data_IF_571440984833
#
_entry.id   IF_571440984833
#
_cell.length_a   1.000
_cell.length_b   1.000
_cell.length_c   1.000
_cell.angle_alpha   90.00
_cell.angle_beta   90.00
_cell.angle_gamma   90.00
#
_symmetry.space_group_name_H-M   'P 1'
#
loop_
_entity.id
_entity.type
_entity.pdbx_description
1 polymer ?
#
# COMPACT_ATOMS: atom_id res chain seq x y z
N UNK A 1 8.10 -100.90 46.39
CA UNK A 1 9.11 -100.35 47.33
C UNK A 1 9.90 -99.04 46.19
N UNK A 2 9.48 -98.20 46.82
CA UNK A 2 10.20 -96.69 46.67
C UNK A 2 10.04 -95.83 45.89
N UNK A 3 9.43 -94.71 46.89
CA UNK A 3 9.03 -93.47 46.60
C UNK A 3 9.77 -92.48 46.05
N UNK A 4 9.30 -91.92 45.07
CA UNK A 4 10.40 -90.57 45.01
C UNK A 4 9.49 -89.43 44.74
N UNK A 5 10.08 -88.84 45.10
CA UNK A 5 9.13 -86.99 45.19
C UNK A 5 9.82 -86.48 44.09
N UNK A 6 8.55 -85.74 43.47
CA UNK A 6 9.18 -84.63 42.10
C UNK A 6 8.39 -83.26 42.72
N UNK A 7 9.32 -82.59 42.91
CA UNK A 7 8.76 -80.93 43.37
C UNK A 7 9.21 -80.32 42.30
N UNK A 8 7.52 -80.15 42.08
CA UNK A 8 7.57 -78.89 41.27
C UNK A 8 7.38 -77.63 41.42
N UNK A 9 8.25 -76.78 40.76
CA UNK A 9 8.48 -75.35 40.65
C UNK A 9 7.52 -74.90 40.33
N UNK A 10 6.88 -74.45 40.42
CA UNK A 10 5.96 -72.93 39.64
C UNK A 10 6.38 -71.81 39.57
N UNK A 11 7.01 -71.42 38.05
CA UNK A 11 7.45 -70.57 37.67
C UNK A 11 6.54 -68.73 37.28
N UNK A 12 6.04 -68.30 38.31
CA UNK A 12 5.09 -67.08 38.47
C UNK A 12 5.69 -66.23 37.08
N UNK A 13 5.65 -66.37 36.05
CA UNK A 13 5.04 -65.57 34.82
C UNK A 13 4.35 -64.31 35.31
N UNK A 14 4.91 -63.12 35.94
CA UNK A 14 4.01 -61.66 36.30
C UNK A 14 3.90 -61.05 34.69
N UNK A 15 2.89 -61.46 34.12
CA UNK A 15 2.40 -60.54 32.83
C UNK A 15 2.18 -59.23 33.30
N UNK A 16 2.62 -58.11 32.73
CA UNK A 16 2.39 -56.85 33.47
C UNK A 16 1.64 -56.49 32.32
N UNK A 17 0.58 -56.17 32.66
CA UNK A 17 -0.08 -55.88 31.24
C UNK A 17 -0.80 -54.51 31.14
N UNK A 18 0.58 -53.64 30.39
CA UNK A 18 0.71 -52.36 30.20
C UNK A 18 -0.90 -52.42 29.61
N UNK A 19 -1.73 -51.42 30.12
CA UNK A 19 -3.45 -50.98 29.49
C UNK A 19 -2.84 -50.27 28.04
N UNK A 20 -3.61 -50.51 27.44
CA UNK A 20 -3.66 -49.43 26.03
C UNK A 20 -4.11 -48.22 26.37
N UNK A 21 -4.75 -48.21 27.12
CA UNK A 21 -4.87 -46.44 27.34
C UNK A 21 -3.64 -45.40 28.12
N UNK A 22 -2.42 -46.18 28.72
CA UNK A 22 -1.27 -45.82 29.16
C UNK A 22 -0.06 -45.04 28.17
N UNK A 23 -0.15 -46.17 26.82
CA UNK A 23 0.58 -45.67 25.99
C UNK A 23 0.14 -44.52 25.28
N UNK A 24 -1.30 -44.49 24.73
CA UNK A 24 -1.88 -43.41 23.89
C UNK A 24 -1.46 -42.24 24.17
N UNK A 25 -1.96 -42.16 25.44
CA UNK A 25 -2.00 -40.72 26.59
C UNK A 25 -0.34 -40.45 26.54
N UNK A 26 0.90 -41.18 27.05
CA UNK A 26 2.05 -40.75 26.67
C UNK A 26 2.40 -40.88 25.65
N UNK A 27 1.99 -41.35 24.34
CA UNK A 27 2.58 -40.66 23.31
C UNK A 27 1.49 -39.19 22.95
N UNK A 28 0.24 -38.73 23.14
CA UNK A 28 -0.29 -38.02 22.93
C UNK A 28 0.20 -36.64 23.81
N UNK A 29 1.22 -36.78 25.05
CA UNK A 29 2.05 -35.59 25.49
C UNK A 29 2.93 -35.52 25.34
N UNK A 30 3.89 -36.48 24.59
CA UNK A 30 5.11 -36.42 23.93
C UNK A 30 5.29 -35.57 22.68
N UNK A 31 3.96 -35.96 21.65
CA UNK A 31 3.79 -35.20 20.49
C UNK A 31 3.20 -33.54 20.99
N UNK A 32 2.57 -33.44 22.27
CA UNK A 32 2.07 -32.02 22.47
C UNK A 32 3.60 -30.98 23.11
N UNK A 33 4.74 -31.65 23.35
CA UNK A 33 6.06 -31.20 24.21
C UNK A 33 6.63 -30.64 23.30
N UNK A 34 6.57 -31.82 21.82
CA UNK A 34 7.40 -31.54 20.71
C UNK A 34 6.80 -30.38 20.06
N UNK A 35 5.80 -30.42 19.91
CA UNK A 35 4.87 -29.32 19.03
C UNK A 35 5.09 -28.09 20.14
N UNK A 36 5.15 -27.62 21.25
CA UNK A 36 5.54 -26.63 21.85
C UNK A 36 6.93 -25.82 21.90
N UNK A 37 8.04 -27.08 21.66
CA UNK A 37 9.49 -26.75 21.68
C UNK A 37 9.46 -26.08 20.03
N UNK A 38 8.49 -26.83 19.11
CA UNK A 38 8.90 -26.19 17.66
C UNK A 38 8.06 -24.95 17.41
N UNK A 39 6.90 -24.45 18.15
CA UNK A 39 6.28 -23.33 18.19
C UNK A 39 7.25 -22.38 19.07
N UNK A 40 8.38 -22.66 20.19
CA UNK A 40 9.39 -21.99 20.42
C UNK A 40 10.45 -21.45 19.86
N UNK A 41 10.56 -22.96 18.91
CA UNK A 41 11.93 -22.53 18.04
C UNK A 41 11.18 -21.57 16.71
N UNK A 42 10.26 -21.59 16.54
CA UNK A 42 9.56 -20.81 15.19
C UNK A 42 9.77 -19.49 16.17
N UNK A 43 9.05 -18.83 17.58
CA UNK A 43 8.86 -17.52 17.92
C UNK A 43 11.08 -17.16 18.21
N UNK A 44 11.52 -17.94 18.32
CA UNK A 44 13.13 -17.85 18.38
C UNK A 44 13.78 -17.48 17.08
N UNK A 45 13.09 -17.56 15.71
CA UNK A 45 13.49 -17.65 14.25
C UNK A 45 14.52 -19.03 13.74
N UNK A 46 14.68 -19.82 14.60
CA UNK A 46 15.44 -21.15 14.47
C UNK A 46 14.32 -21.81 13.48
N UNK A 47 14.28 -21.95 12.17
CA UNK A 47 13.12 -22.22 11.11
C UNK A 47 13.43 -24.23 11.38
N UNK A 48 14.97 -24.38 11.40
CA UNK A 48 15.23 -25.59 10.74
C UNK A 48 15.29 -26.08 12.36
N UNK A 49 15.27 -26.19 13.78
CA UNK A 49 15.14 -26.79 14.56
C UNK A 49 13.29 -26.88 14.69
N UNK A 50 12.37 -26.22 14.07
CA UNK A 50 11.48 -25.53 14.37
C UNK A 50 10.46 -26.97 13.40
N UNK A 51 10.91 -27.02 12.37
CA UNK A 51 10.69 -27.79 11.66
C UNK A 51 10.56 -29.29 11.86
N UNK A 52 12.43 -29.69 12.31
CA UNK A 52 12.53 -30.57 13.11
C UNK A 52 11.26 -31.56 14.76
N UNK A 53 11.45 -30.39 14.89
CA UNK A 53 10.72 -30.35 16.37
C UNK A 53 9.39 -30.54 15.88
N UNK A 54 8.43 -30.01 15.32
CA UNK A 54 7.05 -30.13 14.73
C UNK A 54 7.11 -31.29 13.69
N UNK A 55 7.97 -31.76 12.74
CA UNK A 55 7.48 -33.17 12.45
C UNK A 55 8.27 -34.35 13.44
N UNK A 56 9.34 -34.53 14.32
CA UNK A 56 8.86 -34.99 15.48
C UNK A 56 7.33 -35.59 16.43
N UNK A 57 6.86 -33.91 16.29
CA UNK A 57 5.28 -34.14 16.80
C UNK A 57 4.41 -35.04 15.84
N UNK A 58 4.57 -34.81 14.45
CA UNK A 58 3.49 -35.43 13.68
C UNK A 58 4.01 -36.97 13.99
N UNK A 59 5.28 -37.04 13.62
CA UNK A 59 5.34 -38.68 14.13
C UNK A 59 4.87 -39.49 15.32
N UNK A 60 4.88 -38.87 16.38
CA UNK A 60 4.70 -39.42 17.28
C UNK A 60 2.55 -38.94 17.43
N UNK A 61 1.99 -38.01 16.95
CA UNK A 61 0.79 -38.03 16.46
C UNK A 61 0.57 -37.32 15.30
N UNK A 62 0.16 -38.11 14.17
CA UNK A 62 -0.12 -37.60 12.63
C UNK A 62 -1.21 -36.84 12.56
N UNK A 63 -2.47 -36.30 13.43
CA UNK A 63 -3.24 -35.93 13.29
C UNK A 63 -3.70 -34.37 14.12
N UNK A 64 -2.28 -34.21 14.90
CA UNK A 64 -2.19 -33.16 14.60
C UNK A 64 -2.10 -31.95 14.14
N UNK A 65 -3.49 -31.32 13.52
CA UNK A 65 -3.76 -30.12 12.91
C UNK A 65 -2.84 -29.08 13.28
N UNK A 66 -2.86 -28.36 14.31
CA UNK A 66 -1.71 -27.46 14.88
C UNK A 66 -0.37 -27.42 14.43
N UNK A 67 -0.05 -28.48 14.67
CA UNK A 67 1.59 -28.76 14.03
C UNK A 67 2.00 -28.33 12.37
N UNK A 68 0.77 -28.93 11.90
CA UNK A 68 0.91 -28.73 10.21
C UNK A 68 0.63 -27.64 10.02
N UNK A 69 -0.38 -26.18 10.68
CA UNK A 69 -0.79 -25.35 10.74
C UNK A 69 0.88 -24.23 10.58
N UNK A 70 1.32 -24.83 12.23
CA UNK A 70 2.67 -23.69 12.29
C UNK A 70 3.94 -23.93 11.37
N UNK A 71 3.91 -25.66 10.54
CA UNK A 71 4.72 -25.57 9.74
C UNK A 71 4.46 -25.30 8.52
N UNK A 72 3.76 -24.94 8.06
CA UNK A 72 2.36 -23.84 7.08
C UNK A 72 3.66 -22.41 7.17
N UNK A 73 3.37 -21.79 8.52
CA UNK A 73 3.74 -20.36 8.51
C UNK A 73 5.91 -20.69 8.38
N UNK A 74 6.16 -21.47 9.11
CA UNK A 74 7.46 -21.76 9.22
C UNK A 74 8.40 -22.02 7.40
N UNK A 75 7.27 -23.04 6.64
CA UNK A 75 7.66 -22.78 5.11
C UNK A 75 7.76 -21.66 4.67
N UNK A 76 6.29 -21.14 4.92
CA UNK A 76 6.28 -19.35 4.23
C UNK A 76 6.77 -18.02 4.57
N UNK A 77 6.90 -18.05 5.93
CA UNK A 77 7.73 -16.82 6.63
C UNK A 77 9.45 -16.89 6.49
N UNK A 78 9.77 -18.11 7.02
CA UNK A 78 11.53 -18.89 6.57
C UNK A 78 11.83 -18.94 5.81
N UNK A 79 11.67 -20.25 5.05
CA UNK A 79 12.00 -20.79 4.33
C UNK A 79 11.72 -20.34 2.64
N UNK A 80 10.82 -19.79 2.66
CA UNK A 80 10.19 -19.28 1.31
C UNK A 80 10.29 -20.60 0.73
N UNK A 81 9.48 -21.15 1.47
CA UNK A 81 9.05 -22.49 0.26
C UNK A 81 7.61 -22.46 0.05
N UNK A 82 6.73 -22.30 -0.93
CA UNK A 82 5.29 -21.66 -0.70
C UNK A 82 4.53 -23.25 -0.85
N UNK A 83 5.58 -24.47 -1.65
CA UNK A 83 4.70 -25.56 -1.64
C UNK A 83 4.47 -26.33 -0.80
N UNK A 84 5.65 -26.40 -0.05
CA UNK A 84 5.16 -27.12 1.62
C UNK A 84 4.55 -26.26 2.15
N UNK A 85 4.67 -25.13 2.49
CA UNK A 85 3.44 -24.34 3.06
C UNK A 85 2.22 -25.08 2.43
N UNK A 86 1.86 -24.74 1.45
CA UNK A 86 0.40 -24.75 0.81
C UNK A 86 -0.21 -26.40 1.33
N UNK A 87 0.99 -27.13 0.96
CA UNK A 87 0.62 -28.90 2.03
C UNK A 87 0.32 -28.80 3.30
N UNK A 88 1.07 -28.16 3.93
CA UNK A 88 1.20 -28.17 5.36
C UNK A 88 -0.25 -27.21 5.93
N UNK A 89 -0.62 -26.53 5.73
CA UNK A 89 -1.90 -25.47 5.86
C UNK A 89 -3.25 -26.68 5.20
N UNK A 90 -3.41 -27.45 4.00
CA UNK A 90 -4.02 -28.38 3.51
C UNK A 90 -4.29 -29.56 4.41
N UNK A 91 -2.96 -29.61 5.17
CA UNK A 91 -3.31 -31.09 6.00
C UNK A 91 -4.32 -30.55 7.01
N UNK A 92 -3.41 -29.46 7.47
CA UNK A 92 -4.05 -28.71 9.12
C UNK A 92 -6.15 -28.55 8.66
N UNK A 93 -6.36 -27.97 7.96
CA UNK A 93 -7.60 -27.84 7.21
C UNK A 93 -8.32 -29.15 6.95
N UNK A 94 -7.56 -30.49 6.76
CA UNK A 94 -8.60 -31.66 6.85
C UNK A 94 -8.36 -32.16 7.78
N UNK A 95 -7.20 -31.90 8.76
CA UNK A 95 -7.37 -32.80 9.96
C UNK A 95 -7.91 -31.96 10.99
N UNK A 96 -8.03 -30.89 11.53
CA UNK A 96 -8.87 -29.99 12.35
C UNK A 96 -9.94 -29.02 11.82
N UNK A 97 -11.01 -28.47 12.78
CA UNK A 97 -12.05 -27.64 12.76
C UNK A 97 -11.20 -26.91 11.58
N UNK A 98 -12.50 -26.51 11.07
CA UNK A 98 -12.50 -25.22 9.47
C UNK A 98 -12.17 -23.76 10.30
N UNK A 99 -10.58 -23.15 9.78
CA UNK A 99 -10.36 -22.09 10.56
C UNK A 99 -9.86 -21.00 9.33
N UNK A 100 -10.96 -20.18 9.46
CA UNK A 100 -10.67 -18.59 8.36
C UNK A 100 -9.18 -17.74 8.53
N UNK A 101 -8.09 -18.60 10.08
CA UNK A 101 -6.94 -17.66 10.17
C UNK A 101 -5.90 -18.38 9.05
N UNK A 102 -6.21 -20.05 9.13
CA UNK A 102 -5.43 -20.62 8.57
C UNK A 102 -5.89 -20.49 6.63
N UNK A 103 -6.96 -20.06 6.34
CA UNK A 103 -7.42 -20.01 5.30
C UNK A 103 -6.87 -19.04 4.71
N UNK A 104 -6.85 -17.97 5.38
CA UNK A 104 -6.16 -16.80 5.21
C UNK A 104 -4.51 -16.87 4.73
N UNK A 105 -3.86 -17.50 6.09
CA UNK A 105 -2.67 -18.32 5.67
C UNK A 105 -1.94 -18.70 4.28
N UNK A 106 -3.00 -19.37 3.66
CA UNK A 106 -3.45 -20.03 2.82
C UNK A 106 -3.40 -19.05 1.75
N UNK A 107 -4.48 -18.34 1.33
CA UNK A 107 -4.28 -17.20 0.33
C UNK A 107 -3.38 -16.15 0.35
N UNK A 108 -2.29 -15.88 1.39
CA UNK A 108 -1.24 -15.72 1.32
C UNK A 108 -0.20 -15.74 0.32
N UNK A 109 0.12 -17.67 0.97
CA UNK A 109 0.82 -18.35 -0.19
C UNK A 109 0.18 -18.16 -1.41
N UNK A 110 -0.77 -18.58 -2.21
CA UNK A 110 -1.14 -18.13 -3.27
C UNK A 110 -1.16 -16.91 -4.40
N UNK A 111 -1.34 -15.48 -3.35
CA UNK A 111 -0.87 -14.33 -3.48
C UNK A 111 0.27 -14.05 -3.67
N UNK A 112 0.94 -14.68 -3.01
CA UNK A 112 2.56 -14.32 -2.99
C UNK A 112 3.37 -15.58 -4.82
N UNK A 113 2.53 -16.03 -4.76
CA UNK A 113 2.73 -17.07 -6.03
C UNK A 113 2.00 -16.49 -7.18
N UNK A 114 1.22 -15.48 -7.10
CA UNK A 114 0.41 -15.22 -7.94
C UNK A 114 -0.97 -15.62 -8.76
N UNK A 115 -0.99 -16.86 -7.61
CA UNK A 115 -2.12 -18.01 -8.03
C UNK A 115 -3.61 -17.25 -7.39
N UNK A 116 -4.23 -15.87 -7.77
CA UNK A 116 -4.95 -14.93 -7.83
C UNK A 116 -6.36 -15.92 -7.50
N UNK A 117 -6.88 -16.89 -8.46
CA UNK A 117 -8.44 -17.60 -8.49
C UNK A 117 -8.06 -18.57 -6.93
N UNK A 118 -6.95 -19.21 -6.80
CA UNK A 118 -6.98 -19.72 -5.46
C UNK A 118 -6.98 -19.58 -4.34
N UNK A 119 -6.50 -18.02 -4.27
CA UNK A 119 -6.98 -16.81 -2.91
C UNK A 119 -8.00 -16.77 -2.91
N UNK A 120 -8.61 -16.27 -4.29
CA UNK A 120 -9.89 -15.99 -3.94
C UNK A 120 -10.89 -16.83 -3.69
N UNK A 121 -11.00 -17.92 -3.97
CA UNK A 121 -11.37 -19.72 -3.32
C UNK A 121 -11.58 -19.35 -1.57
N UNK A 122 -10.35 -19.68 -1.45
CA UNK A 122 -10.05 -19.95 0.18
C UNK A 122 -10.31 -18.67 0.65
N UNK A 123 -10.15 -17.57 0.36
CA UNK A 123 -10.55 -15.89 0.73
C UNK A 123 -12.65 -15.95 0.96
N UNK A 124 -13.06 -16.62 0.50
CA UNK A 124 -14.32 -16.73 0.48
C UNK A 124 -14.71 -17.86 1.21
N UNK A 125 -14.11 -18.94 1.46
CA UNK A 125 -14.41 -19.98 2.33
C UNK A 125 -13.92 -19.28 3.73
N UNK A 126 -13.00 -18.61 3.63
CA UNK A 126 -12.56 -17.28 5.51
C UNK A 126 -13.85 -17.09 5.79
N UNK A 127 -14.60 -16.00 4.94
CA UNK A 127 -16.08 -15.34 4.76
C UNK A 127 -17.23 -16.32 5.03
N UNK A 128 -16.89 -17.77 4.90
CA UNK A 128 -18.14 -18.43 5.03
C UNK A 128 -18.02 -18.64 6.15
N UNK A 129 -17.25 -18.92 7.01
CA UNK A 129 -16.60 -19.62 8.31
C UNK A 129 -17.07 -18.58 9.18
N UNK A 130 -16.35 -16.98 9.27
CA UNK A 130 -16.11 -16.01 9.21
C UNK A 130 -16.41 -14.60 8.67
N UNK A 131 -17.78 -14.60 8.73
CA UNK A 131 -17.83 -13.16 7.66
C UNK A 131 -17.60 -11.91 8.36
N UNK A 132 -17.20 -11.77 9.58
CA UNK A 132 -16.33 -10.59 10.04
C UNK A 132 -14.73 -10.76 10.03
N UNK A 133 -14.54 -11.33 9.16
CA UNK A 133 -12.81 -11.45 9.08
C UNK A 133 -12.47 -9.88 7.94
N UNK A 134 -12.05 -9.28 8.71
CA UNK A 134 -11.23 -7.65 8.35
C UNK A 134 -10.46 -8.41 6.90
N UNK A 135 -9.66 -9.46 7.60
CA UNK A 135 -8.23 -10.09 6.41
C UNK A 135 -8.57 -10.02 5.05
N UNK A 136 -9.93 -11.10 5.35
CA UNK A 136 -10.71 -11.92 4.05
C UNK A 136 -11.11 -10.97 3.28
N UNK A 137 -11.73 -9.61 3.58
CA UNK A 137 -12.52 -8.63 3.16
C UNK A 137 -11.58 -7.52 2.57
N UNK A 138 -9.93 -7.33 3.41
CA UNK A 138 -9.25 -6.90 2.47
C UNK A 138 -8.49 -7.19 0.90
N UNK A 139 -7.86 -8.53 1.71
CA UNK A 139 -7.33 -9.34 0.22
C UNK A 139 -8.42 -9.69 -0.85
N UNK A 140 -9.15 -9.99 -0.42
CA UNK A 140 -10.68 -9.74 -2.16
C UNK A 140 -10.58 -8.74 -2.43
N UNK A 141 -10.74 -7.72 -1.29
CA UNK A 141 -10.86 -6.34 -2.07
C UNK A 141 -9.65 -5.89 -2.88
N UNK A 142 -8.29 -6.12 -2.35
CA UNK A 142 -7.36 -5.78 -3.31
C UNK A 142 -6.96 -6.66 -4.09
N UNK A 143 -7.44 -7.97 -4.36
CA UNK A 143 -7.57 -9.04 -5.48
C UNK A 143 -8.41 -8.63 -6.57
N UNK A 144 -9.60 -7.68 -6.07
CA UNK A 144 -10.18 -7.38 -7.42
C UNK A 144 -9.52 -6.38 -7.87
N UNK A 145 -9.49 -5.18 -7.19
CA UNK A 145 -8.48 -3.60 -7.57
C UNK A 145 -7.55 -4.73 -8.92
N UNK A 146 -6.80 -5.26 -8.29
CA UNK A 146 -5.73 -5.56 -9.10
C UNK A 146 -6.35 -6.56 -10.37
N UNK A 147 -7.11 -6.65 -10.44
CA UNK A 147 -8.45 -7.63 -11.83
C UNK A 147 -8.72 -6.23 -12.64
N UNK A 148 -8.64 -5.28 -12.34
CA UNK A 148 -9.36 -3.98 -12.33
C UNK A 148 -11.06 -4.32 -12.38
N UNK A 149 -11.89 -5.33 -11.33
CA UNK A 149 -13.13 -5.74 -10.77
C UNK A 149 -13.46 -4.56 -9.76
N UNK A 150 -13.43 -3.47 -10.30
CA UNK A 150 -14.07 -2.19 -9.26
C UNK A 150 -15.62 -2.39 -8.76
N UNK A 151 -16.39 -3.02 -8.98
CA UNK A 151 -17.65 -3.70 -8.66
C UNK A 151 -17.61 -4.50 -7.27
N UNK A 152 -17.03 -5.54 -6.98
CA UNK A 152 -16.39 -6.26 -6.28
C UNK A 152 -15.43 -5.80 -5.32
N UNK A 153 -14.60 -4.81 -6.18
CA UNK A 153 -13.32 -4.45 -4.63
C UNK A 153 -14.62 -3.46 -4.11
N UNK A 154 -15.24 -2.67 -4.56
CA UNK A 154 -16.30 -1.90 -3.52
C UNK A 154 -16.77 -2.45 -2.62
N UNK A 155 -17.69 -3.50 -2.88
CA UNK A 155 -18.21 -4.25 -2.25
C UNK A 155 -17.21 -5.20 -1.24
N UNK A 156 -16.44 -5.48 -1.10
CA UNK A 156 -15.65 -6.06 0.01
C UNK A 156 -14.86 -5.24 0.63
N UNK A 157 -14.48 -3.43 0.61
CA UNK A 157 -14.12 -2.21 1.44
C UNK A 157 -15.99 -2.29 1.80
N UNK A 158 -16.56 -1.81 1.36
CA UNK A 158 -17.84 -1.63 2.14
C UNK A 158 -18.84 -2.85 3.06
N UNK A 159 -17.82 -4.24 2.83
CA UNK A 159 -18.16 -5.33 3.75
C UNK A 159 -17.52 -5.01 4.96
N UNK A 160 -15.94 -4.83 4.73
CA UNK A 160 -15.65 -4.63 5.72
C UNK A 160 -15.48 -3.10 6.36
N UNK A 161 -15.77 -1.88 6.05
CA UNK A 161 -16.51 -1.00 6.83
C UNK A 161 -17.87 -1.37 7.34
N UNK A 162 -18.39 -1.88 7.14
CA UNK A 162 -19.28 -2.58 7.71
C UNK A 162 -19.28 -3.60 9.34
N UNK A 163 -17.95 -4.31 9.36
CA UNK A 163 -17.60 -4.62 10.72
C UNK A 163 -16.40 -3.84 10.83
N UNK A 164 -15.66 -2.84 10.59
CA UNK A 164 -15.08 -1.40 11.33
C UNK A 164 -15.15 -0.46 10.60
N UNK A 165 -16.05 0.15 10.93
CA UNK A 165 -16.36 1.88 10.41
C UNK A 165 -15.52 2.91 10.14
N UNK A 166 -14.14 2.19 10.68
CA UNK A 166 -12.90 3.10 10.79
C UNK A 166 -11.71 2.78 10.46
N UNK A 167 -11.84 1.81 9.45
CA UNK A 167 -10.47 0.67 8.67
C UNK A 167 -9.74 2.23 7.51
N UNK A 168 -9.01 2.39 7.91
CA UNK A 168 -8.32 3.22 7.02
C UNK A 168 -8.23 2.84 5.86
N UNK A 169 -7.45 1.92 5.69
CA UNK A 169 -7.03 1.29 4.25
C UNK A 169 -8.33 1.03 3.76
N UNK A 170 -9.49 0.25 4.10
CA UNK A 170 -11.03 0.92 3.40
C UNK A 170 -11.43 1.85 3.10
N UNK A 171 -11.17 3.17 3.67
CA UNK A 171 -11.76 4.59 3.85
C UNK A 171 -11.38 4.68 2.36
N UNK A 172 -9.78 4.97 2.45
CA UNK A 172 -8.79 5.31 1.20
C UNK A 172 -8.85 4.66 -0.07
N UNK A 173 -8.97 3.53 -0.29
CA UNK A 173 -9.11 2.49 -1.48
C UNK A 173 -10.27 3.15 -1.86
N UNK A 174 -11.59 3.16 -0.80
CA UNK A 174 -12.75 3.39 -1.68
C UNK A 174 -13.07 4.78 -2.36
N UNK A 175 -12.26 5.61 -1.33
CA UNK A 175 -12.07 7.38 -1.59
C UNK A 175 -11.67 7.16 -3.04
N UNK A 176 -10.32 6.50 -3.63
CA UNK A 176 -9.61 6.46 -4.63
C UNK A 176 -10.22 5.67 -5.67
N UNK A 177 -11.27 4.86 -5.06
CA UNK A 177 -12.05 4.51 -6.77
C UNK A 177 -13.48 5.16 -7.41
N UNK A 178 -13.73 5.55 -6.15
CA UNK A 178 -14.60 6.95 -6.28
C UNK A 178 -14.29 7.97 -6.90
N UNK A 179 -13.37 8.75 -6.69
CA UNK A 179 -12.60 9.10 -7.48
C UNK A 179 -12.07 9.09 -8.75
N UNK A 180 -11.84 7.69 -9.18
CA UNK A 180 -11.55 7.48 -10.27
C UNK A 180 -12.63 7.06 -11.18
N UNK A 181 -14.10 7.34 -10.93
CA UNK A 181 -15.29 7.54 -11.38
C UNK A 181 -15.71 8.61 -11.49
N UNK A 182 -15.21 9.34 -11.07
CA UNK A 182 -15.68 11.12 -11.01
C UNK A 182 -16.74 11.11 -9.96
N UNK A 183 -17.08 10.21 -9.28
CA UNK A 183 -17.86 10.45 -8.04
C UNK A 183 -17.22 11.55 -6.67
N UNK A 184 -16.95 12.18 -7.20
CA UNK A 184 -16.23 13.23 -6.48
C UNK A 184 -16.86 13.51 -4.60
N UNK A 185 -18.31 13.42 -4.94
CA UNK A 185 -18.99 13.92 -3.48
C UNK A 185 -18.72 12.20 -2.53
N UNK A 186 -18.59 11.04 -2.92
CA UNK A 186 -18.65 9.73 -2.38
C UNK A 186 -17.40 9.33 -1.74
N UNK A 187 -16.32 10.30 -3.10
CA UNK A 187 -15.05 10.22 -2.40
C UNK A 187 -14.63 10.88 -1.57
N UNK A 188 -15.03 12.44 -1.20
CA UNK A 188 -14.90 13.25 -0.18
C UNK A 188 -15.44 12.95 0.79
N UNK A 189 -16.91 11.99 0.86
CA UNK A 189 -17.39 11.74 2.24
C UNK A 189 -16.29 10.43 2.60
N UNK A 190 -15.86 9.47 2.41
CA UNK A 190 -14.46 8.89 2.80
C UNK A 190 -13.68 8.94 3.23
N UNK A 191 -12.72 9.91 2.62
CA UNK A 191 -11.78 10.38 3.15
C UNK A 191 -11.53 11.26 4.64
N UNK A 192 -13.24 12.23 3.94
CA UNK A 192 -13.50 12.87 5.47
C UNK A 192 -13.77 11.89 6.75
N UNK A 193 -14.35 10.77 6.52
CA UNK A 193 -14.15 9.72 7.65
C UNK A 193 -12.94 9.38 8.10
N UNK A 194 -11.70 9.03 7.00
CA UNK A 194 -10.75 8.70 7.23
C UNK A 194 -10.21 9.94 8.04
N UNK A 195 -9.98 11.33 7.48
CA UNK A 195 -9.31 12.20 8.51
C UNK A 195 -9.85 12.67 9.76
N UNK A 196 -11.17 12.71 9.86
CA UNK A 196 -11.84 11.90 11.09
C UNK A 196 -11.34 11.06 12.22
N UNK A 197 -11.17 10.00 11.76
CA UNK A 197 -10.83 8.97 12.39
C UNK A 197 -9.39 8.75 12.45
N UNK A 198 -8.56 9.18 11.62
CA UNK A 198 -7.14 9.37 11.47
C UNK A 198 -6.88 10.38 11.26
N UNK A 199 -6.65 11.67 11.54
CA UNK A 199 -6.05 12.96 11.47
C UNK A 199 -4.24 12.88 11.10
N UNK A 200 -3.90 12.27 11.55
CA UNK A 200 -2.45 11.85 10.94
C UNK A 200 -2.43 11.30 9.83
N UNK A 201 -3.07 10.86 8.98
CA UNK A 201 -2.94 10.48 7.39
C UNK A 201 -2.86 11.44 6.30
N UNK A 202 -1.48 11.83 6.46
CA UNK A 202 -1.40 12.99 5.33
C UNK A 202 -1.88 13.02 3.31
N UNK A 203 -1.73 11.97 3.37
CA UNK A 203 -2.39 11.05 2.09
C UNK A 203 -3.59 11.26 1.78
N UNK A 204 -4.47 11.34 2.99
CA UNK A 204 -6.20 11.26 2.84
C UNK A 204 -6.32 13.00 3.05
N UNK A 205 -5.82 13.83 3.86
CA UNK A 205 -5.47 14.93 3.70
C UNK A 205 -5.32 15.82 2.40
N UNK A 206 -3.93 15.02 1.74
CA UNK A 206 -3.63 15.54 0.30
C UNK A 206 -4.59 15.06 -0.78
N UNK A 207 -5.29 14.30 -0.62
CA UNK A 207 -6.34 13.71 -1.49
C UNK A 207 -7.86 14.22 -1.41
N UNK A 208 -7.84 15.12 -0.51
CA UNK A 208 -8.70 15.83 0.05
C UNK A 208 -8.86 17.26 -0.61
N UNK A 209 -7.24 17.92 -0.55
CA UNK A 209 -7.25 18.86 -1.09
C UNK A 209 -7.24 18.88 -2.80
N UNK A 210 -7.38 17.86 -3.43
CA UNK A 210 -7.16 18.12 -4.59
C UNK A 210 -8.79 17.18 -4.89
N UNK A 211 -9.16 17.18 -4.41
CA UNK A 211 -11.11 16.97 -4.73
C UNK A 211 -11.07 18.55 -4.47
N UNK A 212 -10.85 19.35 -3.75
CA UNK A 212 -11.46 20.12 -3.48
C UNK A 212 -11.18 21.30 -4.23
N UNK A 213 -9.55 21.05 -5.07
CA UNK A 213 -9.43 22.06 -6.07
C UNK A 213 -10.04 21.72 -7.18
N UNK A 214 -10.50 20.35 -8.29
CA UNK A 214 -11.10 19.64 -9.08
C UNK A 214 -12.66 20.60 -8.99
N UNK A 215 -12.78 20.11 -7.49
CA UNK A 215 -14.40 21.31 -7.45
C UNK A 215 -14.41 22.82 -7.47
N UNK A 216 -13.10 23.15 -7.34
CA UNK A 216 -13.01 25.00 -7.87
C UNK A 216 -12.92 25.43 -6.32
N UNK A 217 -12.97 24.80 -5.32
CA UNK A 217 -13.44 24.75 -3.55
C UNK A 217 -11.86 25.49 -3.10
N UNK A 218 -11.39 26.31 -4.16
CA UNK A 218 -9.60 27.27 -3.53
C UNK A 218 -9.33 27.19 -1.69
N UNK A 219 -10.35 27.26 -1.13
CA UNK A 219 -10.01 27.40 0.25
C UNK A 219 -10.46 25.84 0.93
N UNK A 220 -11.21 25.51 0.31
CA UNK A 220 -11.15 23.68 1.02
C UNK A 220 -9.78 23.09 0.68
N UNK A 221 -9.19 23.32 -0.54
CA UNK A 221 -8.19 22.54 -1.27
C UNK A 221 -7.01 23.48 0.00
N UNK A 222 -6.48 24.51 0.40
CA UNK A 222 -5.77 25.10 0.70
C UNK A 222 -5.77 24.48 2.18
N UNK A 223 -6.78 24.38 2.68
CA UNK A 223 -6.97 23.75 3.93
C UNK A 223 -6.74 22.56 4.18
N UNK A 224 -7.09 21.64 3.28
CA UNK A 224 -6.53 20.13 3.02
C UNK A 224 -5.67 20.20 2.73
N UNK A 225 -4.91 20.78 2.08
CA UNK A 225 -3.16 20.72 1.71
C UNK A 225 -2.43 21.05 3.16
N UNK A 226 -2.63 22.17 3.82
CA UNK A 226 -1.94 22.34 4.89
C UNK A 226 -1.95 21.91 5.85
N UNK A 227 -3.07 20.46 6.02
CA UNK A 227 -3.02 19.69 6.82
C UNK A 227 -2.06 18.07 6.77
N UNK A 228 -1.94 18.00 5.23
CA UNK A 228 -1.51 17.09 5.15
C UNK A 228 0.15 17.74 5.24
N UNK A 229 0.59 19.00 4.81
CA UNK A 229 1.76 18.94 4.81
C UNK A 229 1.78 19.01 6.85
N UNK A 230 1.24 19.49 7.37
CA UNK A 230 1.33 19.86 9.14
C UNK A 230 1.52 18.21 9.39
N UNK A 231 1.01 16.83 8.66
CA UNK A 231 1.40 15.81 8.88
C UNK A 231 2.86 15.00 8.36
N UNK A 232 2.66 16.04 7.18
CA UNK A 232 4.30 15.62 6.85
C UNK A 232 4.62 16.55 5.90
N UNK A 233 5.66 16.68 6.74
CA UNK A 233 6.12 18.50 6.24
C UNK A 233 7.61 18.23 4.72
N UNK A 234 7.46 16.85 4.71
CA UNK A 234 8.23 16.78 3.54
C UNK A 234 7.34 16.41 1.87
N UNK A 235 5.90 16.71 1.96
CA UNK A 235 5.10 16.27 1.47
C UNK A 235 5.15 16.97 0.07
N UNK A 236 6.21 17.08 -0.86
CA UNK A 236 6.70 17.96 -2.04
C UNK A 236 5.43 18.19 -3.11
N UNK A 237 4.50 17.54 -2.90
CA UNK A 237 3.17 17.60 -4.05
C UNK A 237 2.15 17.92 -3.64
N UNK A 238 1.85 18.13 -1.85
CA UNK A 238 1.28 18.95 -1.06
C UNK A 238 1.92 20.87 -1.19
N UNK A 239 2.71 20.87 -1.00
CA UNK A 239 3.82 22.32 -0.66
C UNK A 239 3.22 22.62 -2.79
N UNK A 240 3.50 21.90 -3.89
CA UNK A 240 3.39 22.82 -5.31
C UNK A 240 2.02 23.12 -5.34
N UNK A 241 1.02 22.17 -5.14
CA UNK A 241 -0.55 22.36 -4.80
C UNK A 241 -1.23 23.42 -4.20
N UNK A 242 -0.83 23.08 -2.83
CA UNK A 242 -0.65 24.78 -2.09
C UNK A 242 -0.49 25.87 -2.70
N UNK A 243 0.83 25.80 -3.01
CA UNK A 243 1.45 27.23 -3.92
C UNK A 243 0.61 27.87 -5.25
N UNK A 244 0.13 26.68 -5.90
CA UNK A 244 -0.32 26.85 -7.34
C UNK A 244 -1.82 27.25 -6.72
N UNK A 245 -2.67 26.85 -5.51
CA UNK A 245 -4.00 27.37 -5.19
C UNK A 245 -3.70 29.53 -4.50
N UNK A 246 -2.69 29.19 -3.61
CA UNK A 246 -2.26 30.24 -3.18
C UNK A 246 -2.43 31.65 -4.28
N UNK A 247 -1.35 30.79 -5.87
CA UNK A 247 -1.16 31.89 -6.86
C UNK A 247 -2.32 32.13 -7.15
N UNK A 248 -3.54 30.98 -7.62
CA UNK A 248 -4.69 31.49 -7.99
C UNK A 248 -5.89 32.01 -6.99
N UNK A 249 -5.88 32.27 -5.95
CA UNK A 249 -6.50 33.27 -4.99
C UNK A 249 -5.76 34.74 -5.15
N UNK A 250 -4.56 34.98 -5.29
CA UNK A 250 -3.77 36.15 -5.71
C UNK A 250 -3.00 36.53 -4.43
N UNK A 251 -2.43 35.57 -3.54
CA UNK A 251 -1.74 35.54 -2.07
C UNK A 251 -0.25 34.82 -2.79
N UNK A 252 0.11 35.68 -3.27
CA UNK A 252 2.04 35.54 -3.88
C UNK A 252 2.28 35.76 -2.98
N UNK A 253 2.71 35.98 -1.99
CA UNK A 253 3.79 36.01 -0.54
C UNK A 253 3.49 34.30 -0.10
N UNK A 254 2.41 33.81 0.02
CA UNK A 254 2.26 32.87 0.28
C UNK A 254 2.47 31.42 -1.02
N UNK A 255 2.36 31.80 -2.23
CA UNK A 255 2.65 31.04 -3.35
C UNK A 255 4.20 30.78 -3.36
N UNK A 256 5.01 32.19 -3.29
CA UNK A 256 6.37 32.14 -3.06
C UNK A 256 7.25 31.48 -2.25
N UNK A 257 6.50 31.07 -0.74
CA UNK A 257 6.74 30.27 0.35
C UNK A 257 6.59 28.80 0.02
N UNK A 258 5.79 28.54 -0.31
CA UNK A 258 5.50 27.10 -0.88
C UNK A 258 5.91 26.55 -1.78
N UNK A 259 6.37 27.05 -3.32
CA UNK A 259 7.47 26.69 -4.36
C UNK A 259 9.07 27.11 -4.01
N UNK A 260 9.56 27.79 -2.64
CA UNK A 260 10.28 27.49 -2.67
C UNK A 260 10.69 26.37 -1.74
N UNK A 261 9.69 25.91 -0.80
CA UNK A 261 9.92 24.76 0.07
C UNK A 261 9.57 23.36 -1.47
N UNK A 262 8.68 23.55 -2.13
CA UNK A 262 9.03 22.29 -3.42
C UNK A 262 10.43 22.39 -3.77
N UNK A 263 11.17 23.54 -3.96
CA UNK A 263 12.52 23.32 -4.33
C UNK A 263 13.73 23.20 -3.64
N UNK A 264 13.70 23.75 -2.24
CA UNK A 264 14.31 23.08 -0.89
C UNK A 264 14.57 21.51 -0.90
N UNK A 265 13.48 21.25 -1.16
CA UNK A 265 13.09 19.23 -1.04
C UNK A 265 13.67 18.45 -2.90
N UNK A 266 13.18 19.40 -3.75
CA UNK A 266 13.43 19.14 -5.21
C UNK A 266 14.21 20.11 -6.26
N UNK A 267 15.20 20.13 -5.77
CA UNK A 267 15.81 21.53 -6.92
C UNK A 267 15.95 21.35 -8.06
N UNK A 268 15.44 20.32 -8.20
CA UNK A 268 15.42 20.36 -10.12
C UNK A 268 13.96 19.94 -10.27
N UNK A 269 13.17 20.43 -9.62
CA UNK A 269 11.51 20.17 -10.03
C UNK A 269 10.95 21.50 -10.86
N UNK A 270 10.82 21.67 -12.24
CA UNK A 270 10.99 22.49 -13.37
C UNK A 270 9.89 23.55 -13.47
N UNK A 271 8.72 22.75 -12.90
CA UNK A 271 7.26 23.45 -12.78
C UNK A 271 7.12 24.17 -11.63
N UNK A 272 8.06 24.01 -10.36
CA UNK A 272 8.02 25.04 -9.72
C UNK A 272 9.07 25.73 -9.44
N UNK A 273 9.93 26.07 -10.49
CA UNK A 273 10.45 27.01 -10.69
C UNK A 273 9.97 27.92 -11.70
N UNK A 274 9.19 27.51 -12.66
CA UNK A 274 8.16 28.03 -13.84
C UNK A 274 7.16 28.92 -12.91
N UNK A 275 6.71 28.36 -12.16
CA UNK A 275 5.65 29.09 -11.26
C UNK A 275 5.91 29.92 -10.42
N UNK A 276 7.26 29.76 -9.71
CA UNK A 276 7.56 30.64 -9.02
C UNK A 276 8.22 31.74 -9.59
N UNK A 277 8.95 31.85 -10.86
CA UNK A 277 8.93 32.40 -11.84
C UNK A 277 7.61 33.35 -12.30
N UNK A 278 6.53 33.07 -12.08
CA UNK A 278 5.57 33.56 -12.81
C UNK A 278 4.93 34.64 -11.39
N UNK A 279 5.23 33.98 -10.03
CA UNK A 279 5.18 34.62 -8.88
C UNK A 279 5.74 36.37 -8.76
N UNK A 280 6.78 35.87 -9.20
CA UNK A 280 7.74 36.98 -9.05
C UNK A 280 8.07 37.58 -10.28
N UNK A 281 7.58 37.87 -10.98
CA UNK A 281 6.64 38.23 -12.15
C UNK A 281 5.12 39.39 -11.66
N UNK A 282 4.52 38.85 -11.35
CA UNK A 282 3.49 39.06 -10.64
C UNK A 282 3.80 40.17 -9.61
N UNK A 283 4.76 39.99 -8.64
CA UNK A 283 5.17 40.65 -7.40
C UNK A 283 6.48 42.56 -8.20
N UNK A 284 6.39 41.88 -9.33
CA UNK A 284 7.69 42.78 -10.00
C UNK A 284 8.71 42.51 -9.92
N UNK A 285 9.54 41.35 -9.42
CA UNK A 285 10.67 41.15 -9.24
C UNK A 285 11.56 40.55 -10.18
N UNK A 286 11.71 41.12 -11.12
CA UNK A 286 12.11 40.98 -12.39
C UNK A 286 13.28 40.28 -12.62
N UNK A 287 14.13 40.11 -11.52
CA UNK A 287 15.79 39.85 -11.98
C UNK A 287 15.44 38.03 -11.77
N UNK A 288 14.55 38.12 -10.52
CA UNK A 288 14.32 36.64 -10.07
C UNK A 288 13.33 36.15 -10.99
N UNK A 289 12.23 36.73 -11.71
CA UNK A 289 11.57 36.09 -12.42
C UNK A 289 12.16 35.29 -13.28
N UNK A 290 13.00 36.00 -13.87
CA UNK A 290 14.14 36.14 -15.16
C UNK A 290 14.81 34.89 -14.80
N UNK A 291 15.50 34.53 -13.72
CA UNK A 291 16.43 33.36 -13.18
C UNK A 291 15.34 31.86 -13.17
N UNK A 292 14.43 32.10 -12.13
CA UNK A 292 13.82 31.23 -12.36
C UNK A 292 12.93 30.47 -13.62
N UNK A 293 12.11 31.39 -14.38
CA UNK A 293 12.49 31.09 -16.05
C UNK A 293 13.00 30.33 -16.30
N UNK A 294 13.98 31.05 -17.00
CA UNK A 294 15.78 30.31 -17.14
C UNK A 294 16.01 28.82 -16.78
N UNK A 295 15.65 29.05 -15.34
CA UNK A 295 16.27 27.47 -14.26
C UNK A 295 15.40 26.81 -14.98
N UNK A 296 13.64 27.14 -15.32
CA UNK A 296 12.60 25.96 -15.46
C UNK A 296 13.04 25.26 -17.11
N UNK A 297 13.00 26.20 -18.34
CA UNK A 297 13.76 25.93 -19.18
C UNK A 297 14.83 24.83 -19.25
N UNK A 298 16.03 25.06 -18.39
CA UNK A 298 17.00 24.24 -18.40
C UNK A 298 16.45 23.53 -17.81
N UNK A 299 16.06 22.99 -16.72
CA UNK A 299 15.66 21.99 -16.43
C UNK A 299 14.88 20.87 -17.51
N UNK A 300 13.90 21.71 -18.27
CA UNK A 300 13.00 20.97 -18.70
C UNK A 300 13.42 21.49 -20.26
N UNK A 301 14.01 21.15 -21.24
CA UNK A 301 14.05 21.99 -22.27
C UNK A 301 13.40 21.60 -23.31
N UNK A 302 12.41 20.31 -23.27
CA UNK A 302 11.30 19.67 -24.14
C UNK A 302 9.92 20.43 -23.86
N UNK A 303 10.10 21.29 -22.57
CA UNK A 303 8.47 22.25 -22.33
C UNK A 303 8.52 23.04 -22.86
N UNK A 304 7.38 22.99 -23.88
CA UNK A 304 6.97 24.12 -24.47
C UNK A 304 5.87 25.48 -23.70
N UNK A 305 5.49 25.06 -22.36
CA UNK A 305 5.04 25.91 -21.48
C UNK A 305 5.76 26.66 -20.77
N UNK A 306 7.20 26.16 -20.57
CA UNK A 306 8.25 26.66 -20.07
C UNK A 306 8.85 27.89 -21.09
N UNK A 307 8.91 27.52 -22.55
CA UNK A 307 9.39 28.56 -23.69
C UNK A 307 8.62 29.47 -23.68
N UNK A 308 7.34 29.41 -23.54
CA UNK A 308 6.06 29.96 -24.13
C UNK A 308 6.01 31.28 -22.78
N UNK A 309 6.48 30.80 -21.56
CA UNK A 309 6.13 31.76 -20.56
C UNK A 309 7.48 32.46 -20.40
N UNK A 310 8.70 32.17 -20.68
CA UNK A 310 9.49 32.74 -20.62
C UNK A 310 10.29 33.94 -21.71
N UNK A 311 9.25 33.30 -23.09
CA UNK A 311 9.15 34.55 -24.35
C UNK A 311 7.81 35.23 -23.61
N UNK A 312 6.98 35.16 -23.09
CA UNK A 312 5.91 36.21 -22.62
C UNK A 312 6.89 37.27 -21.70
N UNK A 313 7.65 36.67 -21.03
CA UNK A 313 8.61 37.62 -19.74
C UNK A 313 9.63 38.43 -20.43
N UNK A 314 9.98 37.89 -21.40
CA UNK A 314 11.10 38.83 -22.71
C UNK A 314 10.53 40.08 -23.08
N UNK A 315 9.29 39.48 -23.79
CA UNK A 315 8.34 40.48 -24.41
C UNK A 315 8.10 41.29 -23.77
N UNK A 316 6.86 41.15 -22.60
CA UNK A 316 6.25 41.99 -21.62
C UNK A 316 6.88 42.58 -20.55
N UNK A 317 7.58 42.22 -20.24
CA UNK A 317 8.65 42.48 -19.01
C UNK A 317 9.80 43.32 -18.87
N UNK A 318 10.51 42.24 -19.95
CA UNK A 318 12.18 43.15 -20.12
C UNK A 318 12.46 43.81 -21.32
N UNK A 319 11.25 43.53 -22.27
CA UNK A 319 11.06 43.96 -23.94
C UNK A 319 12.19 43.73 -24.76
N UNK A 320 12.36 42.86 -24.93
CA UNK A 320 13.33 42.37 -25.17
C UNK A 320 13.11 41.08 -26.29
N UNK A 321 12.63 41.74 -27.47
CA UNK A 321 12.37 40.88 -28.39
C UNK A 321 12.96 40.02 -29.12
N UNK A 322 14.36 40.07 -29.09
CA UNK A 322 15.42 39.34 -29.73
C UNK A 322 15.67 37.79 -28.73
N UNK A 323 15.35 37.82 -27.90
CA UNK A 323 14.80 36.77 -26.86
C UNK A 323 13.85 36.60 -27.05
N UNK A 324 12.97 37.50 -26.99
CA UNK A 324 11.29 36.77 -26.36
C UNK A 324 11.11 35.92 -27.73
N UNK A 325 11.52 36.05 -29.26
CA UNK A 325 11.48 35.52 -30.27
C UNK A 325 12.21 33.80 -30.58
N UNK A 326 13.10 33.94 -30.17
CA UNK A 326 13.79 32.70 -29.90
C UNK A 326 13.15 31.72 -28.99
N UNK A 327 12.50 32.27 -27.73
CA UNK A 327 11.49 31.39 -27.70
C UNK A 327 10.36 30.52 -27.65
N UNK A 328 9.81 31.77 -28.32
CA UNK A 328 8.37 31.40 -28.87
C UNK A 328 8.66 30.63 -30.07
N UNK A 329 9.97 31.00 -31.21
CA UNK A 329 10.39 29.50 -31.79
C UNK A 329 10.59 28.60 -31.39
N UNK A 330 11.36 28.32 -30.38
CA UNK A 330 11.15 27.16 -29.60
C UNK A 330 10.18 26.45 -29.23
N UNK A 331 9.10 27.40 -28.97
CA UNK A 331 7.78 27.06 -28.02
C UNK A 331 6.86 26.21 -29.33
N UNK A 332 6.92 26.94 -30.55
CA UNK A 332 6.25 26.38 -31.90
C UNK A 332 6.65 24.82 -31.90
N UNK A 333 7.99 25.18 -32.47
CA UNK A 333 9.05 23.89 -32.30
C UNK A 333 8.65 22.64 -31.63
N UNK A 334 8.10 22.85 -30.77
CA UNK A 334 7.84 21.81 -29.72
C UNK A 334 6.55 21.35 -29.96
N UNK A 335 5.55 21.93 -30.81
CA UNK A 335 3.98 21.90 -31.26
C UNK A 335 3.12 22.85 -30.35
N UNK A 336 3.33 23.78 -29.61
CA UNK A 336 3.19 24.31 -29.22
C UNK A 336 2.14 25.32 -30.26
N UNK A 337 1.00 25.67 -30.12
CA UNK A 337 0.09 26.67 -31.16
C UNK A 337 -0.10 28.04 -30.76
N UNK A 338 -0.14 28.81 -30.90
CA UNK A 338 -0.54 30.22 -30.11
C UNK A 338 -0.89 31.19 -31.83
N UNK A 339 -1.63 31.81 -31.86
CA UNK A 339 -2.10 32.30 -33.40
C UNK A 339 -1.15 33.86 -32.79
N UNK A 340 -1.28 34.34 -31.33
CA UNK A 340 -0.25 35.83 -31.11
C UNK A 340 1.03 35.26 -31.25
N UNK A 341 1.40 34.17 -31.06
CA UNK A 341 2.53 33.87 -31.09
C UNK A 341 3.50 33.50 -32.78
N UNK A 342 2.59 33.24 -33.23
CA UNK A 342 2.55 32.79 -34.61
C UNK A 342 2.46 34.31 -35.63
N UNK A 343 1.91 35.40 -35.28
CA UNK A 343 1.87 36.57 -35.61
C UNK A 343 3.43 37.51 -35.28
N UNK A 344 3.81 37.15 -34.07
CA UNK A 344 4.82 37.84 -33.61
C UNK A 344 5.97 37.33 -34.68
N UNK A 345 6.10 35.82 -34.23
CA UNK A 345 7.09 35.12 -35.01
C UNK A 345 7.65 35.78 -36.82
N UNK A 346 5.93 35.79 -37.36
CA UNK A 346 5.79 36.36 -38.65
C UNK A 346 6.78 37.77 -38.80
N UNK A 347 5.92 38.70 -37.95
CA UNK A 347 6.50 40.09 -37.96
C UNK A 347 8.32 40.26 -37.50
N UNK A 348 8.66 39.16 -37.05
CA UNK A 348 10.10 39.43 -36.62
C UNK A 348 11.26 39.12 -37.72
N UNK A 349 11.18 38.39 -38.71
CA UNK A 349 11.51 37.98 -39.41
C UNK A 349 12.38 36.93 -39.32
N UNK A 350 13.59 36.85 -40.63
CA UNK A 350 14.63 35.90 -40.31
C UNK A 350 15.67 36.14 -39.43
#
# INVERSE_FOLDING_TARGET
FSLSLITSVTLFCLVVSVSPVDVSAASSDSARRSYERGVTLFREGNADGAIEALKKALAQNPKLAEAYHVLGLVYFQNKRNPDEAIQAYKQSLKLGPASAEILNDLADVYLAQGRGSDAEGVLRQALDIAPGNEEAHLDLARLYEARHDRANAVKMYQSLLRVRPDHADALYHLASLYDSQGDLKLAREYLSRLTQANPGHADAWYLLGRLAERGNDLNAAAAAFKEAIAVKADLVDAHYNLGFVYRSQGLLAEAEREFLEVIRYRPEYAEAHLNLGMVYTSLNRLEEAEKEHERAVALKPQSAEAHYNLGVFYELHRKDMGRALAQYRRYRDLGGRDERVERIIGMGGP
#
